data_IF_159524060983
#
_entry.id   IF_159524060983
#
_cell.length_a   1.000
_cell.length_b   1.000
_cell.length_c   1.000
_cell.angle_alpha   90.00
_cell.angle_beta   90.00
_cell.angle_gamma   90.00
#
_symmetry.space_group_name_H-M   'P 1'
#
loop_
_entity.id
_entity.type
_entity.pdbx_description
1 polymer ?
#
# COMPACT_ATOMS: atom_id res chain seq x y z
N UNK A 1 -24.46 33.64 25.28
CA UNK A 1 -23.85 32.18 25.50
C UNK A 1 -24.46 31.04 24.20
N UNK A 2 -23.38 31.37 22.73
CA UNK A 2 -23.80 30.42 22.19
C UNK A 2 -23.83 28.97 21.95
N UNK A 3 -24.49 28.39 22.22
CA UNK A 3 -24.84 27.01 21.90
C UNK A 3 -23.98 26.39 20.68
N UNK A 4 -23.21 25.49 20.97
CA UNK A 4 -22.24 24.69 20.41
C UNK A 4 -22.88 23.16 20.07
N UNK A 5 -23.58 22.92 18.86
CA UNK A 5 -24.69 21.66 18.73
C UNK A 5 -23.20 20.65 18.15
N UNK A 6 -22.87 19.47 18.76
CA UNK A 6 -22.62 18.49 18.30
C UNK A 6 -23.17 17.50 18.06
N UNK A 7 -23.50 17.53 16.56
CA UNK A 7 -24.01 16.06 16.54
C UNK A 7 -23.44 15.19 15.72
N UNK A 8 -22.74 14.20 16.81
CA UNK A 8 -21.92 12.90 16.28
C UNK A 8 -22.35 12.27 14.90
N UNK A 9 -23.72 12.53 14.54
CA UNK A 9 -24.82 11.67 13.70
C UNK A 9 -24.37 12.27 12.21
N UNK A 10 -24.27 13.39 12.45
CA UNK A 10 -24.81 14.24 11.07
C UNK A 10 -23.25 13.36 10.21
N UNK A 11 -23.85 12.58 9.41
CA UNK A 11 -23.18 12.07 8.06
C UNK A 11 -22.95 13.07 7.46
N UNK A 12 -21.78 13.10 7.36
CA UNK A 12 -20.95 14.02 6.64
C UNK A 12 -21.12 13.86 4.87
N UNK A 13 -21.90 14.73 4.51
CA UNK A 13 -23.15 14.33 2.89
C UNK A 13 -21.85 13.86 1.92
N UNK A 14 -22.07 12.71 1.81
CA UNK A 14 -21.04 12.34 0.49
C UNK A 14 -21.12 13.68 -0.35
N UNK A 15 -19.63 14.21 -1.03
CA UNK A 15 -19.87 15.01 -2.00
C UNK A 15 -19.97 14.45 -3.24
N UNK A 16 -21.62 14.38 -3.59
CA UNK A 16 -21.93 13.71 -4.78
C UNK A 16 -20.89 14.61 -5.86
N UNK A 17 -19.74 13.88 -6.32
CA UNK A 17 -18.90 14.26 -7.38
C UNK A 17 -18.41 13.26 -8.04
N UNK A 18 -18.84 12.55 -9.14
CA UNK A 18 -18.80 11.68 -9.91
C UNK A 18 -17.77 12.33 -10.20
N UNK A 19 -16.53 11.87 -10.36
CA UNK A 19 -15.19 12.00 -10.87
C UNK A 19 -15.09 10.99 -11.82
N UNK A 20 -14.91 11.09 -13.52
CA UNK A 20 -14.87 10.54 -14.40
C UNK A 20 -13.62 9.92 -14.78
N UNK A 21 -12.63 10.93 -14.31
CA UNK A 21 -11.11 10.17 -14.23
C UNK A 21 -10.44 9.49 -13.01
N UNK A 22 -11.11 9.27 -12.17
CA UNK A 22 -10.64 8.52 -10.64
C UNK A 22 -11.27 6.68 -11.41
N UNK A 23 -10.60 5.61 -11.13
CA UNK A 23 -10.09 4.69 -11.20
C UNK A 23 -10.84 3.74 -9.80
N UNK A 24 -10.75 4.92 -9.24
CA UNK A 24 -11.41 4.35 -7.28
C UNK A 24 -10.12 3.51 -6.64
N UNK A 25 -8.86 3.68 -7.06
CA UNK A 25 -7.88 2.89 -6.22
C UNK A 25 -7.50 3.15 -5.06
N UNK A 26 -7.56 2.34 -4.07
CA UNK A 26 -7.62 2.33 -2.76
C UNK A 26 -5.80 1.71 -2.32
N UNK A 27 -4.90 2.47 -1.43
CA UNK A 27 -3.32 1.70 -1.95
C UNK A 27 -4.05 0.45 -0.64
N UNK A 28 -2.87 -0.69 -1.07
CA UNK A 28 -2.87 -1.64 -0.55
C UNK A 28 -4.12 -2.50 -0.20
N UNK A 29 -5.22 -2.79 -1.41
CA UNK A 29 -6.63 -3.37 -1.63
C UNK A 29 -6.04 -4.62 -2.01
N UNK A 30 -5.98 -5.21 -2.39
CA UNK A 30 -6.14 -6.62 -3.05
C UNK A 30 -6.96 -6.54 -3.73
N UNK A 31 -6.78 -6.64 -5.34
CA UNK A 31 -7.97 -6.92 -6.43
C UNK A 31 -8.65 -8.41 -6.06
N UNK A 32 -9.77 -8.67 -6.21
CA UNK A 32 -10.18 -10.30 -6.48
C UNK A 32 -9.73 -10.88 -7.73
N UNK A 33 -9.00 -11.75 -7.22
CA UNK A 33 -8.39 -12.70 -8.59
C UNK A 33 -8.52 -14.31 -7.84
N UNK A 34 -9.31 -14.92 -8.63
CA UNK A 34 -9.41 -16.15 -8.16
C UNK A 34 -8.23 -17.10 -8.47
N UNK A 35 -6.99 -16.73 -9.22
CA UNK A 35 -5.64 -17.69 -9.48
C UNK A 35 -5.14 -16.83 -8.07
N UNK A 36 -5.19 -16.31 -7.41
CA UNK A 36 -4.36 -15.74 -6.41
C UNK A 36 -4.56 -16.05 -4.78
N UNK A 37 -5.78 -16.26 -5.22
CA UNK A 37 -6.69 -16.38 -3.35
C UNK A 37 -5.72 -17.20 -2.20
N UNK A 38 -4.76 -18.13 -2.81
CA UNK A 38 -4.26 -19.15 -1.67
C UNK A 38 -2.68 -18.60 -1.88
N UNK A 39 -2.30 -17.53 -2.31
CA UNK A 39 -1.21 -16.77 -2.04
C UNK A 39 -1.48 -15.66 -1.22
N UNK A 40 -2.22 -15.10 -0.65
CA UNK A 40 -2.44 -14.69 0.71
C UNK A 40 -1.60 -15.05 1.78
N UNK A 41 -0.78 -14.56 2.34
CA UNK A 41 0.35 -14.95 3.23
C UNK A 41 0.10 -13.96 4.53
N UNK A 42 0.13 -14.44 5.68
CA UNK A 42 0.24 -13.45 7.45
C UNK A 42 1.66 -13.43 7.67
N UNK A 43 1.82 -12.36 8.31
CA UNK A 43 3.70 -12.07 9.14
C UNK A 43 3.41 -11.25 10.61
N UNK A 44 4.48 -11.51 11.08
CA UNK A 44 4.26 -10.31 12.09
C UNK A 44 5.51 -9.47 11.98
N UNK A 45 4.74 -8.21 12.66
CA UNK A 45 5.42 -6.96 11.84
C UNK A 45 6.84 -7.10 12.98
N UNK A 46 8.30 -6.43 12.16
CA UNK A 46 8.74 -6.33 13.20
C UNK A 46 9.78 -5.30 12.80
N UNK A 47 9.77 -3.84 13.45
CA UNK A 47 10.15 -2.78 13.47
C UNK A 47 10.14 -1.78 14.32
N UNK A 48 10.55 -0.67 14.04
CA UNK A 48 9.77 0.55 15.19
C UNK A 48 8.83 1.37 14.26
N UNK A 49 9.09 1.50 13.14
CA UNK A 49 7.87 2.19 12.38
C UNK A 49 6.46 1.41 12.07
N UNK A 50 5.20 1.83 12.21
CA UNK A 50 4.02 1.28 11.74
C UNK A 50 4.04 0.47 10.64
N UNK A 51 3.37 0.06 9.59
CA UNK A 51 3.40 -0.75 8.35
C UNK A 51 1.83 -0.46 8.07
N UNK A 52 1.26 0.12 7.15
CA UNK A 52 0.01 0.29 6.43
C UNK A 52 -0.19 -0.42 4.85
N UNK A 53 -0.91 -1.38 4.35
CA UNK A 53 -1.24 -1.67 3.52
C UNK A 53 -0.67 -0.78 2.23
N UNK A 54 0.05 -1.81 1.22
CA UNK A 54 0.74 -1.30 0.47
C UNK A 54 2.07 -0.60 0.57
N UNK A 55 2.67 -0.94 1.20
CA UNK A 55 4.02 -0.98 1.89
C UNK A 55 4.87 -2.03 1.57
N UNK A 56 6.18 -1.78 1.05
CA UNK A 56 7.30 -2.76 0.45
C UNK A 56 7.79 -3.26 1.89
N UNK A 57 7.94 -5.21 2.01
CA UNK A 57 8.17 -5.87 3.26
C UNK A 57 9.47 -6.72 2.50
N UNK A 58 9.98 -7.06 3.68
CA UNK A 58 10.98 -8.42 4.06
C UNK A 58 10.53 -9.32 4.58
N UNK A 59 10.66 -10.34 3.90
CA UNK A 59 9.82 -11.80 4.63
C UNK A 59 11.26 -11.94 5.40
N UNK A 60 11.32 -12.29 6.56
CA UNK A 60 12.34 -12.72 7.42
C UNK A 60 12.04 -14.16 7.70
N UNK A 61 12.75 -15.19 7.81
CA UNK A 61 12.86 -16.42 7.67
C UNK A 61 12.95 -16.84 9.42
N UNK A 62 11.69 -17.03 9.64
CA UNK A 62 12.26 -17.76 11.15
C UNK A 62 13.25 -18.53 11.55
N UNK A 63 13.87 -18.08 12.64
CA UNK A 63 14.73 -19.42 13.13
C UNK A 63 13.80 -20.59 13.57
N UNK A 64 14.57 -21.40 13.74
CA UNK A 64 13.87 -23.20 14.07
C UNK A 64 13.25 -23.54 14.68
N UNK A 65 13.06 -22.20 16.38
CA UNK A 65 12.04 -22.82 17.58
C UNK A 65 10.82 -21.42 17.37
N UNK A 66 11.13 -20.70 16.41
CA UNK A 66 10.34 -19.42 16.36
C UNK A 66 8.82 -20.00 15.47
N UNK A 67 8.92 -20.83 15.13
CA UNK A 67 8.05 -21.11 13.61
C UNK A 67 6.35 -20.67 13.73
N UNK A 68 6.32 -20.82 15.34
CA UNK A 68 4.87 -21.44 15.70
C UNK A 68 3.96 -19.73 15.45
N UNK A 69 4.47 -18.51 15.26
CA UNK A 69 3.90 -17.28 14.68
C UNK A 69 4.31 -17.16 13.37
N UNK A 70 4.68 -17.80 12.48
CA UNK A 70 4.67 -17.30 11.17
C UNK A 70 6.10 -16.75 10.90
N UNK A 71 6.04 -16.36 9.45
CA UNK A 71 7.15 -15.17 9.05
C UNK A 71 6.95 -14.10 9.59
N UNK A 72 8.56 -13.40 10.46
CA UNK A 72 8.67 -12.31 10.59
C UNK A 72 8.47 -11.29 9.39
N UNK A 73 8.18 -9.77 9.68
CA UNK A 73 8.43 -9.06 8.29
C UNK A 73 8.92 -7.99 8.25
N UNK A 74 10.01 -7.19 7.82
CA UNK A 74 10.11 -6.08 8.36
C UNK A 74 10.08 -5.03 7.13
N UNK A 75 10.19 -3.51 7.39
CA UNK A 75 10.33 -2.92 6.13
C UNK A 75 11.37 -2.95 5.04
N UNK A 76 10.89 -2.92 4.11
CA UNK A 76 11.56 -3.11 2.66
C UNK A 76 12.54 -1.90 2.78
N UNK A 77 14.18 -2.34 1.99
CA UNK A 77 14.80 -1.18 1.86
C UNK A 77 14.69 -1.42 -0.01
N UNK A 78 15.85 -0.01 -0.41
CA UNK A 78 15.63 0.31 -1.65
C UNK A 78 16.37 -1.15 -2.47
N UNK A 79 17.33 -1.99 -1.87
CA UNK A 79 17.92 -3.24 -2.63
C UNK A 79 17.04 -4.27 -2.56
N UNK A 80 15.87 -4.57 -1.58
CA UNK A 80 15.36 -5.78 -1.51
C UNK A 80 14.10 -5.49 -0.76
N UNK A 81 13.11 -6.15 -1.26
CA UNK A 81 11.63 -6.08 -1.61
C UNK A 81 11.17 -7.37 -1.61
N UNK A 82 10.71 -8.33 -0.94
CA UNK A 82 9.78 -9.53 -1.08
C UNK A 82 8.55 -9.48 -1.60
N UNK A 83 7.52 -8.62 -0.91
CA UNK A 83 6.08 -8.36 -1.37
C UNK A 83 5.76 -6.95 -0.78
N UNK A 84 4.07 -7.24 -0.99
CA UNK A 84 3.69 -5.46 -0.40
C UNK A 84 2.81 -6.28 0.36
N UNK A 85 2.84 -5.44 1.68
CA UNK A 85 1.49 -5.94 2.21
C UNK A 85 0.01 -5.36 1.68
N UNK A 86 -1.13 -6.05 2.59
CA UNK A 86 -2.36 -5.46 1.46
C UNK A 86 -3.59 -5.42 3.21
N UNK A 87 -4.89 -4.71 2.85
CA UNK A 87 -5.72 -4.43 3.99
C UNK A 87 -6.63 -5.84 3.97
N UNK A 88 -6.49 -6.81 2.70
CA UNK A 88 -7.32 -7.88 3.02
C UNK A 88 -7.36 -8.49 4.45
N UNK A 89 -8.51 -8.88 4.91
CA UNK A 89 -8.91 -9.37 6.19
C UNK A 89 -8.03 -9.27 7.26
N UNK A 90 -7.06 -7.91 7.20
CA UNK A 90 -6.40 -7.47 8.23
C UNK A 90 -7.35 -6.50 9.14
N UNK A 91 -8.18 -7.04 9.82
CA UNK A 91 -9.42 -6.11 10.64
C UNK A 91 -8.81 -5.76 11.89
N UNK A 92 -7.19 -5.82 12.08
CA UNK A 92 -7.01 -5.30 13.87
C UNK A 92 -6.07 -4.02 13.34
N UNK A 93 -6.32 -3.52 12.07
CA UNK A 93 -5.51 -2.13 11.83
C UNK A 93 -6.08 -1.18 12.89
N UNK A 94 -5.33 -0.14 13.40
CA UNK A 94 -5.59 0.74 13.82
C UNK A 94 -5.58 1.96 13.94
N UNK A 95 -6.76 2.68 13.53
CA UNK A 95 -6.57 4.31 13.44
C UNK A 95 -7.36 5.21 14.55
N UNK A 96 -6.02 6.36 14.28
CA UNK A 96 -6.25 7.57 15.60
C UNK A 96 -6.68 8.68 14.63
N UNK A 97 -7.40 9.41 15.38
CA UNK A 97 -7.65 11.11 14.67
C UNK A 97 -6.71 11.80 14.30
N UNK A 98 -5.33 11.47 13.77
CA UNK A 98 -4.49 12.10 13.25
C UNK A 98 -3.77 10.88 12.18
N UNK A 99 -4.38 10.11 12.35
CA UNK A 99 -3.72 9.02 11.45
C UNK A 99 -5.06 7.91 10.69
N UNK A 100 -5.73 8.42 9.59
CA UNK A 100 -7.00 7.58 9.35
C UNK A 100 -7.03 6.50 8.54
N UNK A 101 -5.51 6.36 8.21
CA UNK A 101 -5.17 4.53 7.45
C UNK A 101 -4.80 3.59 8.39
N UNK A 102 -5.16 2.64 8.04
CA UNK A 102 -5.54 1.61 9.41
C UNK A 102 -4.02 1.25 9.34
N UNK A 103 -3.43 1.11 10.54
CA UNK A 103 -1.62 1.13 10.80
C UNK A 103 -1.66 -0.79 12.00
N UNK A 104 -0.77 -1.01 11.58
CA UNK A 104 0.16 -2.21 12.27
C UNK A 104 1.30 -1.67 12.56
N UNK A 105 1.40 -2.02 14.28
CA UNK A 105 2.79 -2.00 15.10
C UNK A 105 3.45 -2.85 15.04
N UNK A 106 4.31 -2.76 15.68
CA UNK A 106 5.56 -4.09 15.93
C UNK A 106 4.91 -5.25 16.72
N UNK A 107 4.92 -6.35 16.39
CA UNK A 107 4.31 -7.21 17.22
C UNK A 107 3.06 -7.82 16.61
N UNK A 108 2.43 -6.54 15.85
CA UNK A 108 1.02 -6.99 15.21
C UNK A 108 0.94 -7.93 14.03
N UNK A 109 0.06 -8.50 13.64
CA UNK A 109 0.28 -9.23 12.36
C UNK A 109 -0.03 -8.51 11.19
N UNK A 110 0.31 -9.03 10.01
CA UNK A 110 -0.59 -8.37 8.58
C UNK A 110 -0.21 -9.19 7.48
N UNK A 111 -1.42 -9.25 6.58
CA UNK A 111 -1.34 -9.78 5.47
C UNK A 111 -1.00 -9.07 4.26
N UNK A 112 -0.05 -9.74 3.40
CA UNK A 112 0.89 -9.41 2.24
C UNK A 112 0.61 -10.49 1.41
N UNK A 113 0.97 -10.21 0.15
CA UNK A 113 1.71 -10.86 -0.83
C UNK A 113 2.87 -10.64 -1.41
N UNK A 114 3.42 -12.01 -1.99
CA UNK A 114 5.15 -12.02 -2.38
C UNK A 114 5.13 -11.80 -3.85
N UNK A 115 6.81 -11.28 -3.93
CA UNK A 115 6.69 -11.10 -5.48
C UNK A 115 6.35 -12.27 -6.05
N UNK A 116 6.01 -12.08 -7.15
CA UNK A 116 5.95 -13.21 -8.47
C UNK A 116 4.25 -14.11 -7.88
N UNK A 117 3.13 -13.61 -7.06
CA UNK A 117 1.98 -13.87 -7.05
C UNK A 117 1.22 -13.82 -7.62
N UNK A 118 1.48 -12.87 -8.15
CA UNK A 118 0.88 -12.74 -9.86
C UNK A 118 -0.50 -11.79 -8.96
N UNK A 119 -0.59 -11.31 -7.75
CA UNK A 119 -1.34 -10.67 -6.82
C UNK A 119 -1.72 -9.18 -7.86
N UNK A 120 -2.77 -8.68 -7.72
CA UNK A 120 -3.11 -7.25 -8.41
C UNK A 120 -3.10 -6.24 -7.05
N UNK A 121 -2.44 -5.42 -6.91
CA UNK A 121 -2.54 -4.33 -5.40
C UNK A 121 -2.79 -3.05 -6.53
N UNK A 122 -3.34 -2.05 -5.71
CA UNK A 122 -2.81 -0.68 -5.82
C UNK A 122 -1.52 -0.37 -5.23
N UNK A 123 -0.48 0.81 -5.02
CA UNK A 123 0.66 1.17 -4.63
C UNK A 123 0.35 2.30 -5.32
N UNK A 124 1.12 3.18 -4.53
CA UNK A 124 1.34 5.19 -4.32
C UNK A 124 2.12 4.75 -5.80
N UNK A 125 2.78 6.00 -6.60
CA UNK A 125 3.79 5.65 -7.54
C UNK A 125 4.26 7.31 -7.19
N UNK A 126 5.74 7.38 -8.04
CA UNK A 126 6.27 8.67 -8.08
C UNK A 126 5.49 9.02 -9.23
N UNK A 127 5.64 10.42 -9.49
CA UNK A 127 5.23 11.17 -10.76
C UNK A 127 6.02 10.85 -12.15
N UNK A 128 7.59 10.30 -11.86
CA UNK A 128 7.84 9.58 -13.14
C UNK A 128 7.22 8.22 -13.56
N UNK A 129 6.93 7.39 -12.85
CA UNK A 129 6.17 6.43 -13.17
C UNK A 129 4.36 6.87 -13.37
N UNK A 130 4.13 7.95 -13.00
CA UNK A 130 2.68 8.32 -13.44
C UNK A 130 2.86 8.66 -15.18
N UNK A 131 3.93 9.52 -15.51
CA UNK A 131 4.44 9.97 -16.87
C UNK A 131 4.77 8.92 -18.01
N UNK A 132 4.88 7.40 -17.18
CA UNK A 132 5.00 6.23 -18.35
C UNK A 132 3.57 5.71 -18.57
N UNK A 133 2.33 6.10 -18.15
CA UNK A 133 1.12 5.74 -18.65
C UNK A 133 0.65 6.44 -19.51
N UNK A 134 1.26 6.72 -20.88
CA UNK A 134 0.68 6.67 -22.24
C UNK A 134 0.82 5.54 -23.16
N UNK A 135 -0.28 5.37 -23.94
CA UNK A 135 -0.60 4.77 -24.46
C UNK A 135 0.37 4.17 -25.66
N UNK A 136 1.50 4.41 -25.62
CA UNK A 136 2.63 3.75 -26.73
C UNK A 136 3.84 3.25 -25.93
N UNK A 137 3.85 3.16 -24.52
CA UNK A 137 4.66 2.66 -23.97
C UNK A 137 4.51 1.14 -23.29
N UNK A 138 5.66 0.10 -23.97
CA UNK A 138 5.47 -1.27 -23.40
C UNK A 138 6.10 -1.33 -21.73
N UNK A 139 4.95 -1.68 -21.44
CA UNK A 139 5.42 -1.98 -19.62
C UNK A 139 5.93 -3.32 -19.23
N UNK A 140 7.40 -3.19 -19.55
CA UNK A 140 7.60 -4.35 -19.34
C UNK A 140 8.42 -4.61 -17.64
N UNK A 141 8.25 -5.61 -17.55
CA UNK A 141 8.76 -6.09 -16.11
C UNK A 141 10.28 -5.77 -15.85
N UNK A 142 10.70 -5.56 -14.60
CA UNK A 142 11.95 -4.88 -14.19
C UNK A 142 12.41 -3.66 -13.95
N UNK A 143 11.54 -2.61 -14.40
CA UNK A 143 11.84 -1.14 -14.39
C UNK A 143 11.11 -0.39 -13.35
N UNK A 144 10.82 -0.79 -11.85
CA UNK A 144 9.96 -0.64 -11.05
C UNK A 144 11.16 -0.47 -9.65
N UNK A 145 11.41 0.20 -8.86
CA UNK A 145 11.80 0.02 -7.60
C UNK A 145 10.88 0.53 -6.22
N UNK A 146 10.98 0.15 -5.66
CA UNK A 146 10.13 0.52 -3.99
C UNK A 146 11.13 1.67 -3.19
N UNK A 147 10.82 3.10 -3.37
CA UNK A 147 11.44 3.96 -2.55
C UNK A 147 10.74 3.57 -1.06
N UNK A 148 11.90 3.08 0.00
CA UNK A 148 11.61 2.99 1.38
C UNK A 148 11.98 4.52 2.38
N UNK A 149 11.86 5.57 1.46
CA UNK A 149 11.94 7.05 2.02
C UNK A 149 10.88 7.50 2.14
N UNK A 150 10.12 7.74 0.91
CA UNK A 150 9.15 7.64 0.77
C UNK A 150 8.07 7.24 0.43
N UNK A 151 8.01 5.81 0.28
CA UNK A 151 7.27 4.58 0.69
C UNK A 151 5.88 4.66 -0.50
N UNK A 152 6.42 4.47 -1.78
CA UNK A 152 6.10 4.59 -3.16
C UNK A 152 6.59 3.55 -4.29
N UNK A 153 6.27 3.35 -5.24
CA UNK A 153 6.97 2.90 -6.48
C UNK A 153 7.92 4.03 -7.10
N UNK A 154 8.98 3.71 -7.80
CA UNK A 154 9.18 4.82 -8.54
C UNK A 154 10.71 3.95 -9.56
N UNK A 155 11.06 4.56 -10.74
CA UNK A 155 11.61 4.20 -11.49
C UNK A 155 13.07 3.44 -11.10
N UNK A 156 13.15 2.31 -12.06
CA UNK A 156 14.80 1.77 -11.84
C UNK A 156 15.05 1.51 -13.41
N UNK A 157 16.26 1.85 -13.21
CA UNK A 157 17.03 1.61 -14.47
C UNK A 157 18.10 0.23 -14.36
N UNK A 158 18.53 0.05 -13.40
CA UNK A 158 19.33 -1.32 -12.89
C UNK A 158 19.39 -2.35 -12.20
N UNK A 159 17.96 -2.39 -11.37
CA UNK A 159 17.80 -3.38 -11.11
C UNK A 159 16.42 -3.83 -10.70
N UNK A 160 14.99 -3.45 -11.69
CA UNK A 160 13.88 -2.87 -10.95
C UNK A 160 13.14 -4.40 -10.66
N UNK A 161 12.94 -4.38 -9.79
CA UNK A 161 11.51 -5.72 -9.68
C UNK A 161 10.29 -6.17 -10.45
N UNK A 162 10.44 -7.08 -10.41
CA UNK A 162 9.55 -7.79 -11.59
C UNK A 162 8.36 -8.10 -11.21
N UNK A 163 7.86 -6.42 -11.41
CA UNK A 163 6.25 -6.05 -11.40
C UNK A 163 5.82 -5.35 -12.38
N UNK A 164 4.52 -5.73 -13.01
CA UNK A 164 3.93 -5.13 -14.34
C UNK A 164 2.69 -4.04 -14.06
N UNK A 165 3.23 -3.21 -14.14
CA UNK A 165 2.09 -1.76 -14.28
C UNK A 165 0.96 -2.59 -14.89
N UNK A 166 -0.26 -2.06 -14.60
CA UNK A 166 -1.08 -2.25 -15.33
C UNK A 166 -2.98 -1.42 -15.67
N UNK A 167 -2.68 -0.34 -14.96
CA UNK A 167 -3.37 1.21 -15.06
C UNK A 167 -2.52 2.02 -14.27
N UNK A 168 -2.88 3.28 -14.51
CA UNK A 168 -2.32 4.28 -13.26
C UNK A 168 -3.88 5.19 -13.42
N UNK A 169 -3.92 5.78 -12.30
CA UNK A 169 -4.75 6.62 -12.04
C UNK A 169 -3.73 7.81 -11.25
N UNK A 170 -4.20 8.85 -12.15
CA UNK A 170 -3.73 10.40 -11.55
C UNK A 170 -4.68 10.68 -10.40
N UNK A 171 -5.54 10.85 -10.07
CA UNK A 171 -6.42 11.83 -9.28
C UNK A 171 -7.80 10.90 -8.88
N UNK A 172 -8.30 11.27 -7.78
CA UNK A 172 -9.42 10.78 -6.92
C UNK A 172 -9.21 9.14 -6.78
N UNK A 173 -8.02 9.11 -6.11
CA UNK A 173 -7.84 7.71 -5.32
C UNK A 173 -7.52 8.12 -4.09
N UNK A 174 -6.94 7.11 -2.99
CA UNK A 174 -7.34 6.70 -1.83
C UNK A 174 -5.35 5.99 -1.83
N UNK A 175 -4.28 7.42 -1.74
CA UNK A 175 -3.14 7.01 -1.29
C UNK A 175 -2.85 7.19 -0.17
N UNK A 176 -1.75 6.55 0.77
CA UNK A 176 -1.60 6.62 2.49
C UNK A 176 -0.37 7.12 2.23
N UNK A 177 -0.48 8.80 2.68
CA UNK A 177 0.97 9.46 2.57
C UNK A 177 1.35 9.45 4.12
N UNK A 178 2.74 9.37 4.11
CA UNK A 178 3.03 9.63 5.44
C UNK A 178 3.44 10.75 5.44
N UNK A 179 3.26 12.00 7.01
CA UNK A 179 3.51 13.12 7.13
C UNK A 179 5.39 12.90 7.80
N UNK A 180 6.23 13.58 7.04
CA UNK A 180 7.76 13.29 7.63
C UNK A 180 8.10 13.66 9.05
N UNK A 181 7.11 14.33 9.20
CA UNK A 181 7.46 14.96 10.43
C UNK A 181 6.74 14.64 12.23
N UNK A 182 5.39 14.10 11.71
CA UNK A 182 4.29 13.77 13.20
C UNK A 182 4.46 12.11 12.70
N UNK A 183 4.97 11.72 11.80
CA UNK A 183 4.76 10.06 11.43
C UNK A 183 3.49 9.54 11.04
N UNK A 184 2.34 10.59 11.28
CA UNK A 184 0.59 10.07 10.97
C UNK A 184 0.31 9.89 9.42
N UNK A 185 -0.08 8.71 9.10
CA UNK A 185 -0.34 8.28 7.63
C UNK A 185 -2.09 8.69 6.97
N UNK A 186 -2.16 9.46 6.60
CA UNK A 186 -3.42 10.08 5.96
C UNK A 186 -4.04 9.74 4.95
N UNK A 187 -4.95 9.52 4.50
CA UNK A 187 -4.98 9.24 2.77
C UNK A 187 -5.32 10.78 2.14
N UNK A 188 -4.40 10.43 0.90
CA UNK A 188 -4.73 11.75 -0.21
C UNK A 188 -5.08 11.19 -1.65
N UNK A 189 -5.46 12.23 -2.30
CA UNK A 189 -6.95 12.43 -2.93
C UNK A 189 -6.26 12.69 -4.31
N UNK A 190 -5.06 13.51 -4.11
CA UNK A 190 -4.18 14.13 -4.77
C UNK A 190 -2.95 13.38 -5.41
N UNK A 191 -2.99 12.31 -4.83
CA UNK A 191 -1.20 11.26 -4.95
C UNK A 191 -1.61 10.97 -6.33
N UNK A 192 -1.02 10.00 -7.01
CA UNK A 192 -1.23 8.90 -8.08
C UNK A 192 -0.79 7.54 -7.53
N UNK A 193 -1.88 6.58 -7.92
CA UNK A 193 -2.03 5.31 -7.71
C UNK A 193 -1.74 4.32 -8.75
N UNK A 194 -1.00 3.34 -8.73
CA UNK A 194 -0.80 2.71 -10.06
C UNK A 194 -1.25 0.89 -9.29
N UNK A 195 -1.88 0.52 -10.60
CA UNK A 195 -2.41 -0.85 -10.16
C UNK A 195 -1.37 -1.52 -10.60
N UNK A 196 -1.00 -2.62 -9.96
CA UNK A 196 0.58 -3.66 -10.25
C UNK A 196 -0.01 -4.83 -10.32
N UNK A 197 0.27 -6.16 -10.85
CA UNK A 197 0.56 -7.27 -10.85
C UNK A 197 2.29 -7.17 -10.33
N UNK A 198 1.64 -8.09 -9.39
CA UNK A 198 2.89 -8.17 -8.34
C UNK A 198 3.83 -9.90 -8.09
#
# INVERSE_FOLDING_TARGET
MGSISFDPFKTQGSSVNFTVDSNGLTQGDAQDDPAVRLKLASGVVTGTDPMWGGVGIIELIPAAMSKITGSKIAPATATSCSGFTVFNQAYHGITTPSSQVPQYTSGGSVHYYRLGSGARIPLQISAAVAALATDTVAMDANKFAWDPTNNWIDIDNTNGMPLKLLAVSTTGNLAAVQDPTTKSVNWDTTKPVGLFLI
#
